data_IF_737028350795
#
_entry.id   IF_737028350795
#
_cell.length_a   1.000
_cell.length_b   1.000
_cell.length_c   1.000
_cell.angle_alpha   90.00
_cell.angle_beta   90.00
_cell.angle_gamma   90.00
#
_symmetry.space_group_name_H-M   'P 1'
#
loop_
_entity.id
_entity.type
_entity.pdbx_description
1 polymer ?
#
# COMPACT_ATOMS: atom_id res chain seq x y z
N UNK A 1 -6.85 23.15 -13.63
CA UNK A 1 -7.66 22.00 -11.87
C UNK A 1 -6.65 21.71 -11.34
N UNK A 2 -6.08 21.52 -10.38
CA UNK A 2 -5.21 20.45 -9.49
C UNK A 2 -6.31 19.57 -9.45
N UNK A 3 -5.72 18.27 -9.98
CA UNK A 3 -6.73 17.12 -9.65
C UNK A 3 -5.99 16.58 -7.77
N UNK A 4 -6.82 17.34 -7.20
CA UNK A 4 -6.60 16.85 -5.48
C UNK A 4 -6.04 15.08 -5.81
N UNK A 5 -4.62 14.97 -5.46
CA UNK A 5 -4.75 13.54 -5.70
C UNK A 5 -5.25 13.11 -4.64
N UNK A 6 -6.35 12.24 -4.82
CA UNK A 6 -7.19 11.06 -3.60
C UNK A 6 -6.37 10.56 -3.25
N UNK A 7 -6.52 10.79 -1.53
CA UNK A 7 -5.85 9.91 -0.99
C UNK A 7 -5.86 8.59 -0.94
N UNK A 8 -4.51 8.09 -1.07
CA UNK A 8 -3.93 6.62 -1.65
C UNK A 8 -4.54 6.30 -0.58
N UNK A 9 -5.84 4.64 -0.91
CA UNK A 9 -6.56 3.93 0.02
C UNK A 9 -5.28 3.53 1.02
N UNK A 10 -4.28 3.35 0.95
CA UNK A 10 -3.20 2.76 2.20
C UNK A 10 -3.19 4.30 3.58
N UNK A 11 -3.27 5.32 3.05
CA UNK A 11 -3.28 6.54 3.93
C UNK A 11 -4.82 6.55 4.67
N UNK A 12 -6.08 6.38 3.93
CA UNK A 12 -7.08 6.30 4.67
C UNK A 12 -7.18 4.95 5.06
N UNK A 13 -6.47 3.88 4.96
CA UNK A 13 -6.73 2.89 5.80
C UNK A 13 -5.86 2.78 7.14
N UNK A 14 -4.69 3.51 6.94
CA UNK A 14 -4.05 4.20 8.63
C UNK A 14 -4.73 5.20 9.32
N UNK A 15 -5.30 6.06 8.94
CA UNK A 15 -6.35 6.79 9.54
C UNK A 15 -7.30 5.87 9.91
N UNK A 16 -8.48 4.73 9.13
CA UNK A 16 -9.02 4.65 9.43
C UNK A 16 -8.63 3.23 10.85
N UNK A 17 -7.39 2.71 10.98
CA UNK A 17 -6.86 1.88 12.20
C UNK A 17 -6.35 2.35 13.15
N UNK A 18 -5.98 3.84 13.31
CA UNK A 18 -5.20 4.91 13.74
C UNK A 18 -6.54 5.40 14.87
N UNK A 19 -7.48 5.63 14.16
CA UNK A 19 -8.79 6.28 14.68
C UNK A 19 -9.82 4.87 15.31
N UNK A 20 -9.95 3.84 15.02
CA UNK A 20 -10.19 2.56 15.58
C UNK A 20 -9.32 2.10 17.07
N UNK A 21 -7.88 2.08 16.71
CA UNK A 21 -7.17 1.72 17.88
C UNK A 21 -7.27 2.28 18.92
N UNK A 22 -7.73 4.03 18.95
CA UNK A 22 -7.74 4.96 20.35
C UNK A 22 -8.69 4.63 20.75
N UNK A 23 -9.96 3.78 20.41
CA UNK A 23 -11.48 3.88 21.04
C UNK A 23 -11.57 2.60 21.51
N UNK A 24 -10.53 1.85 21.45
CA UNK A 24 -10.88 0.22 21.50
C UNK A 24 -9.78 0.09 22.89
N UNK A 25 -10.52 -0.53 24.31
CA UNK A 25 -9.65 -0.86 25.37
C UNK A 25 -8.91 -2.30 25.24
N UNK A 26 -9.40 -3.18 24.38
CA UNK A 26 -8.95 -4.25 24.02
C UNK A 26 -8.85 -4.59 22.69
N UNK A 27 -7.59 -3.94 21.98
CA UNK A 27 -7.42 -3.75 20.53
C UNK A 27 -7.09 -4.82 19.62
N UNK A 28 -6.58 -5.54 20.67
CA UNK A 28 -6.28 -7.37 19.77
C UNK A 28 -7.63 -8.43 19.85
N UNK A 29 -8.48 -8.31 20.00
CA UNK A 29 -9.67 -8.98 20.53
C UNK A 29 -10.53 -8.19 19.70
N UNK A 30 -10.86 -7.11 18.62
CA UNK A 30 -12.17 -6.86 18.08
C UNK A 30 -11.73 -7.30 16.67
N UNK A 31 -12.80 -8.09 16.33
CA UNK A 31 -12.73 -8.75 14.67
C UNK A 31 -12.16 -7.98 13.43
N UNK A 32 -13.00 -6.35 13.72
CA UNK A 32 -13.11 -5.62 12.87
C UNK A 32 -11.80 -4.96 12.72
N UNK A 33 -11.03 -4.77 13.86
CA UNK A 33 -9.34 -3.70 13.87
C UNK A 33 -8.79 -4.59 13.38
N UNK A 34 -8.71 -6.32 13.70
CA UNK A 34 -7.98 -7.32 13.00
C UNK A 34 -8.08 -7.45 11.23
N UNK A 35 -9.57 -7.03 10.65
CA UNK A 35 -9.97 -6.67 9.39
C UNK A 35 -9.16 -5.75 8.78
N UNK A 36 -9.50 -4.14 9.62
CA UNK A 36 -8.81 -3.70 8.82
C UNK A 36 -6.81 -3.30 8.95
N UNK A 37 -7.07 -4.16 9.77
CA UNK A 37 -5.01 -4.74 9.64
C UNK A 37 -4.77 -5.14 8.46
N UNK A 38 -5.75 -6.40 8.22
CA UNK A 38 -5.33 -7.34 6.87
C UNK A 38 -5.44 -6.51 5.84
N UNK A 39 -6.42 -5.45 5.61
CA UNK A 39 -6.25 -4.49 4.42
C UNK A 39 -5.26 -3.98 4.72
N UNK A 40 -5.07 -3.39 5.57
CA UNK A 40 -3.75 -2.43 5.27
C UNK A 40 -2.73 -3.21 4.73
N UNK A 41 -2.55 -4.27 5.35
CA UNK A 41 -1.48 -5.30 5.01
C UNK A 41 -1.54 -5.70 3.49
N UNK A 42 -2.56 -6.02 2.96
CA UNK A 42 -3.21 -6.18 1.73
C UNK A 42 -2.63 -5.32 0.64
N UNK A 43 -2.84 -4.07 0.95
CA UNK A 43 -2.82 -2.77 0.05
C UNK A 43 -1.16 -2.24 0.07
N UNK A 44 -0.14 -2.74 1.20
CA UNK A 44 1.02 -2.38 1.42
C UNK A 44 2.00 -3.50 0.43
N UNK A 45 1.61 -4.72 0.17
CA UNK A 45 1.96 -5.71 -0.59
C UNK A 45 1.75 -5.36 -1.79
N UNK A 46 0.50 -4.96 -2.43
CA UNK A 46 0.30 -4.65 -3.13
C UNK A 46 1.33 -3.54 -3.99
N UNK A 47 1.30 -2.47 -3.23
CA UNK A 47 2.22 -0.99 -3.52
C UNK A 47 3.83 -1.67 -3.51
N UNK A 48 4.21 -2.80 -2.91
CA UNK A 48 5.71 -3.55 -2.81
C UNK A 48 5.68 -4.07 -4.19
N UNK A 49 4.44 -4.54 -4.58
CA UNK A 49 4.51 -5.69 -6.20
C UNK A 49 4.60 -4.94 -7.26
N UNK A 50 3.61 -3.80 -7.14
CA UNK A 50 3.97 -2.50 -8.07
C UNK A 50 5.39 -1.70 -8.29
N UNK A 51 5.83 -1.56 -7.01
CA UNK A 51 7.18 -0.98 -6.81
C UNK A 51 8.20 -1.77 -7.80
N UNK A 52 8.28 -3.41 -6.93
CA UNK A 52 9.15 -4.07 -7.52
C UNK A 52 8.70 -4.25 -9.16
N UNK A 53 7.69 -4.65 -9.88
CA UNK A 53 7.32 -4.60 -11.17
C UNK A 53 7.53 -2.94 -12.17
N UNK A 54 7.45 -2.12 -11.33
CA UNK A 54 8.41 -0.61 -12.37
C UNK A 54 10.22 -1.02 -12.30
N UNK A 55 10.51 -1.49 -10.61
CA UNK A 55 12.13 -1.85 -10.98
C UNK A 55 12.36 -2.68 -12.02
N UNK A 56 11.89 -4.07 -11.80
CA UNK A 56 11.77 -4.96 -13.02
C UNK A 56 11.65 -4.61 -14.37
N UNK A 57 10.40 -3.46 -14.95
CA UNK A 57 10.03 -2.78 -15.81
C UNK A 57 11.41 -1.74 -16.39
N UNK A 58 12.15 -1.13 -15.33
CA UNK A 58 13.01 0.05 -15.82
C UNK A 58 14.10 -1.06 -15.68
N UNK A 59 14.34 -1.84 -15.01
CA UNK A 59 15.85 -2.85 -15.56
C UNK A 59 15.74 -3.84 -17.07
N UNK A 60 15.02 -4.05 -17.15
CA UNK A 60 14.51 -4.72 -18.57
C UNK A 60 14.77 -3.60 -19.67
N UNK A 61 14.28 -2.17 -19.33
CA UNK A 61 14.53 -1.20 -20.41
C UNK A 61 15.85 -1.17 -20.94
N UNK A 62 16.29 -0.78 -19.47
CA UNK A 62 18.24 -0.81 -19.52
C UNK A 62 19.34 -1.96 -20.21
N UNK A 63 18.45 -3.00 -19.58
CA UNK A 63 18.93 -4.74 -20.61
C UNK A 63 18.44 -4.74 -22.09
N UNK A 64 17.43 -4.28 -22.24
CA UNK A 64 17.00 -4.35 -24.02
C UNK A 64 17.62 -3.02 -24.43
N UNK A 65 17.89 -2.13 -23.80
CA UNK A 65 18.77 -0.78 -24.63
C UNK A 65 20.41 -1.66 -24.28
N UNK A 66 20.81 -2.01 -23.65
CA UNK A 66 22.71 -2.79 -23.64
C UNK A 66 22.60 -4.16 -24.33
N UNK A 67 21.51 -4.77 -24.81
CA UNK A 67 21.26 -6.30 -25.58
C UNK A 67 21.19 -6.11 -27.39
N UNK A 68 21.22 -4.24 -27.35
CA UNK A 68 21.22 -3.72 -29.08
C UNK A 68 22.33 -2.48 -29.13
N UNK A 69 23.22 -2.76 -28.65
CA UNK A 69 24.58 -2.33 -28.61
C UNK A 69 26.08 -2.92 -28.85
#
# INVERSE_FOLDING_TARGET
MAKKAAESDEARLKKKVAAKRAGHANPEGDAALRALRKRLKREQRKRRALALRRKHAAGQKGEAAAASA
#
